data_IF_834013806981
#
_entry.id   IF_834013806981
#
_cell.length_a   1.000
_cell.length_b   1.000
_cell.length_c   1.000
_cell.angle_alpha   90.00
_cell.angle_beta   90.00
_cell.angle_gamma   90.00
#
_symmetry.space_group_name_H-M   'P 1'
#
loop_
_entity.id
_entity.type
_entity.pdbx_description
1 polymer ?
#
# COMPACT_ATOMS: atom_id res chain seq x y z
N UNK A 1 19.77 -3.44 1.24
CA UNK A 1 20.86 -3.44 -0.42
C UNK A 1 20.19 -4.63 -1.68
N UNK A 2 19.18 -4.60 -1.83
CA UNK A 2 18.65 -5.35 -2.97
C UNK A 2 19.04 -7.17 -2.70
N UNK A 3 18.92 -7.27 -3.56
CA UNK A 3 19.29 -9.06 -3.39
C UNK A 3 20.89 -9.22 -3.51
N UNK A 4 21.77 -8.85 -3.02
CA UNK A 4 23.37 -8.88 -2.67
C UNK A 4 22.89 -8.90 -1.04
N UNK A 5 23.16 -9.94 -0.11
CA UNK A 5 23.38 -9.66 1.38
C UNK A 5 24.53 -9.18 2.03
N UNK A 6 25.62 -9.64 1.15
CA UNK A 6 26.92 -9.50 1.08
C UNK A 6 27.23 -7.98 1.89
N UNK A 7 26.98 -7.11 0.52
CA UNK A 7 26.82 -5.66 0.47
C UNK A 7 25.70 -5.22 1.67
N UNK A 8 24.99 -5.54 1.74
CA UNK A 8 24.30 -5.43 3.23
C UNK A 8 24.81 -5.51 4.29
N UNK A 9 25.53 -6.59 5.11
CA UNK A 9 26.40 -6.89 5.61
C UNK A 9 27.98 -5.69 6.07
N UNK A 10 28.08 -5.72 4.86
CA UNK A 10 29.62 -4.57 5.09
C UNK A 10 28.83 -2.73 4.87
N UNK A 11 27.64 -2.76 4.45
CA UNK A 11 27.23 -1.24 4.61
C UNK A 11 26.86 -1.16 5.91
N UNK A 12 26.67 -2.00 6.57
CA UNK A 12 25.58 -2.46 7.86
C UNK A 12 26.78 -2.56 9.31
N UNK A 13 27.35 -3.02 8.68
CA UNK A 13 28.70 -3.46 9.61
C UNK A 13 27.83 -4.92 10.92
N UNK A 14 26.93 -5.37 9.46
CA UNK A 14 26.58 -6.83 10.34
C UNK A 14 27.20 -7.54 10.46
N UNK A 15 27.46 -8.51 11.55
CA UNK A 15 28.18 -9.93 11.61
C UNK A 15 28.01 -10.63 10.90
N UNK A 16 28.43 -12.10 10.70
CA UNK A 16 27.96 -13.00 10.25
C UNK A 16 26.82 -13.97 11.13
N UNK A 17 26.93 -13.98 12.04
CA UNK A 17 25.52 -14.57 13.50
C UNK A 17 24.33 -13.59 12.90
N UNK A 18 24.51 -12.00 12.90
CA UNK A 18 22.84 -11.27 12.84
C UNK A 18 22.82 -11.66 11.04
N UNK A 19 23.46 -11.58 9.97
CA UNK A 19 23.03 -11.93 8.97
C UNK A 19 22.14 -13.71 9.07
N UNK A 20 23.02 -14.60 9.57
CA UNK A 20 22.27 -15.90 10.03
C UNK A 20 20.82 -15.67 10.70
N UNK A 21 20.68 -15.11 11.86
CA UNK A 21 19.86 -14.57 12.31
C UNK A 21 18.47 -13.69 11.64
N UNK A 22 18.74 -13.06 10.50
CA UNK A 22 18.12 -12.09 9.65
C UNK A 22 17.72 -13.98 8.83
N UNK A 23 18.43 -14.55 8.21
CA UNK A 23 17.56 -15.43 7.61
C UNK A 23 16.89 -16.74 8.32
N UNK A 24 17.46 -17.00 9.41
CA UNK A 24 16.69 -17.42 10.25
C UNK A 24 15.12 -16.97 10.46
N UNK A 25 15.31 -15.48 11.00
CA UNK A 25 13.64 -15.02 10.86
C UNK A 25 13.05 -14.57 9.81
N UNK A 26 13.61 -15.46 8.39
CA UNK A 26 12.74 -15.84 7.00
C UNK A 26 13.16 -14.11 6.24
N UNK A 27 14.33 -13.34 6.42
CA UNK A 27 14.50 -12.41 5.63
C UNK A 27 14.95 -12.68 4.15
N UNK A 28 13.82 -12.06 3.33
CA UNK A 28 14.30 -12.27 2.10
C UNK A 28 13.81 -11.37 1.01
N UNK A 29 14.52 -11.31 -0.34
CA UNK A 29 14.88 -9.95 -0.58
C UNK A 29 13.10 -9.38 -1.35
N UNK A 30 12.73 -8.31 -1.06
CA UNK A 30 11.69 -7.93 -1.21
C UNK A 30 10.69 -8.51 -0.48
N UNK A 31 10.82 -8.65 0.72
CA UNK A 31 9.74 -8.59 2.18
C UNK A 31 9.51 -7.82 2.70
N UNK A 32 9.00 -7.56 3.96
CA UNK A 32 8.37 -6.44 4.43
C UNK A 32 9.38 -6.85 5.92
N UNK A 33 10.14 -7.21 5.80
CA UNK A 33 11.05 -7.61 7.82
C UNK A 33 12.30 -6.19 7.52
N UNK A 34 11.83 -4.84 7.15
CA UNK A 34 12.86 -3.72 7.55
C UNK A 34 14.25 -3.59 8.54
N UNK A 35 13.03 -4.28 9.67
CA UNK A 35 14.03 -4.22 10.68
C UNK A 35 13.89 -5.77 11.29
N UNK A 36 15.08 -6.27 11.85
CA UNK A 36 14.93 -7.59 12.86
C UNK A 36 16.14 -7.19 13.74
N UNK A 37 15.66 -6.98 15.44
CA UNK A 37 16.02 -7.11 17.04
C UNK A 37 16.00 -5.52 16.70
N UNK A 38 15.71 -4.58 15.67
CA UNK A 38 15.78 -3.05 15.39
C UNK A 38 17.00 -2.66 14.44
N UNK A 39 17.57 -4.12 14.09
CA UNK A 39 18.94 -4.17 13.16
C UNK A 39 18.05 -3.89 11.60
N UNK A 40 18.62 -2.97 11.18
CA UNK A 40 17.86 -2.86 9.53
C UNK A 40 18.59 -3.85 8.76
N UNK A 41 17.68 -4.52 7.83
CA UNK A 41 18.43 -5.81 7.39
C UNK A 41 18.72 -4.76 5.97
N UNK A 42 18.38 -3.85 5.14
CA UNK A 42 18.29 -3.54 3.85
C UNK A 42 18.79 -1.78 4.39
N UNK A 43 18.94 -1.57 2.91
CA UNK A 43 19.47 -0.15 2.19
C UNK A 43 18.65 0.84 0.85
N UNK A 44 18.27 2.08 1.51
CA UNK A 44 17.90 2.33 0.48
C UNK A 44 19.10 3.47 -0.53
N UNK A 45 19.01 3.42 -1.42
CA UNK A 45 20.00 3.94 -2.58
C UNK A 45 19.17 4.87 -3.66
N UNK A 46 20.18 6.09 -4.07
CA UNK A 46 19.58 7.20 -4.48
C UNK A 46 21.00 7.00 -6.22
N UNK A 47 20.26 6.92 -7.06
CA UNK A 47 21.32 7.51 -8.49
C UNK A 47 21.09 8.51 -8.70
N UNK A 48 22.15 9.31 -8.90
CA UNK A 48 22.14 10.48 -9.40
C UNK A 48 22.22 10.37 -11.10
N UNK A 49 21.96 10.95 -12.01
CA UNK A 49 22.48 11.54 -13.44
C UNK A 49 23.77 12.41 -13.72
N UNK A 50 23.93 12.31 -14.95
CA UNK A 50 25.34 12.96 -15.20
C UNK A 50 25.12 14.65 -14.91
N UNK A 51 24.09 15.12 -15.10
CA UNK A 51 23.82 16.51 -14.93
C UNK A 51 23.86 17.07 -13.31
N UNK A 52 23.48 15.81 -12.59
CA UNK A 52 23.26 16.75 -10.99
C UNK A 52 24.29 16.83 -10.29
N UNK A 53 24.16 18.04 -9.58
CA UNK A 53 25.28 18.43 -9.28
C UNK A 53 25.61 18.49 -7.64
N UNK A 54 26.27 19.07 -6.94
CA UNK A 54 26.33 18.96 -5.22
C UNK A 54 25.20 19.51 -4.88
N UNK A 55 24.89 20.94 -5.18
CA UNK A 55 23.69 21.57 -4.44
C UNK A 55 22.22 20.68 -4.79
N UNK A 56 21.79 19.53 -5.58
CA UNK A 56 21.19 18.54 -6.09
C UNK A 56 21.30 17.49 -4.52
N UNK A 57 22.34 17.04 -4.59
CA UNK A 57 22.74 16.33 -3.41
C UNK A 57 22.39 16.96 -2.06
N UNK A 58 22.75 18.33 -1.93
CA UNK A 58 22.56 18.46 -0.30
C UNK A 58 21.52 18.99 -0.23
N UNK A 59 20.37 19.38 -1.49
CA UNK A 59 19.33 19.27 -0.84
C UNK A 59 18.19 18.05 -1.01
N UNK A 60 18.90 17.06 -1.20
CA UNK A 60 17.97 15.57 -0.81
C UNK A 60 18.63 15.66 0.34
N UNK A 61 20.08 15.45 1.00
CA UNK A 61 20.38 15.48 2.28
C UNK A 61 19.66 16.08 2.95
N UNK A 62 19.52 17.44 2.87
CA UNK A 62 18.63 18.28 4.28
C UNK A 62 17.44 18.06 4.01
N UNK A 63 16.66 17.36 2.87
CA UNK A 63 15.29 16.72 2.88
C UNK A 63 15.23 15.38 3.61
N UNK A 64 16.05 14.18 3.43
CA UNK A 64 15.84 13.49 4.50
C UNK A 64 16.18 13.98 6.06
N UNK A 65 17.47 14.81 6.78
CA UNK A 65 17.88 15.16 7.84
C UNK A 65 16.40 15.85 8.34
N UNK A 66 16.18 17.01 7.20
CA UNK A 66 14.31 17.31 7.64
C UNK A 66 13.00 16.78 7.75
N UNK A 67 12.76 15.94 7.25
CA UNK A 67 11.94 15.24 6.80
C UNK A 67 11.50 13.96 7.87
N UNK A 68 12.93 13.56 8.44
CA UNK A 68 13.11 11.79 9.01
C UNK A 68 13.27 12.10 9.97
N UNK A 69 14.77 12.94 10.24
CA UNK A 69 15.83 13.24 11.99
C UNK A 69 15.06 14.17 12.54
N UNK A 70 14.38 15.16 11.83
CA UNK A 70 13.83 16.14 12.35
C UNK A 70 12.46 15.30 13.78
N UNK A 71 12.67 16.29 14.58
CA UNK A 71 11.39 15.91 15.65
C UNK A 71 9.88 16.32 15.50
N UNK A 72 8.90 15.50 16.05
CA UNK A 72 7.79 15.86 15.21
C UNK A 72 7.14 17.26 15.48
N UNK A 73 7.95 17.96 16.54
CA UNK A 73 7.59 19.57 16.73
C UNK A 73 8.42 20.45 15.54
N UNK A 74 9.61 19.90 15.39
CA UNK A 74 10.21 20.87 14.44
C UNK A 74 9.90 20.30 12.95
N UNK A 75 8.95 19.45 12.66
CA UNK A 75 8.06 19.29 11.54
C UNK A 75 7.05 20.18 11.15
N UNK A 76 6.68 20.15 12.48
CA UNK A 76 4.91 20.81 12.46
C UNK A 76 5.39 22.38 12.29
N UNK A 77 6.51 22.66 13.03
CA UNK A 77 7.10 24.26 13.22
C UNK A 77 7.53 24.95 11.21
N UNK A 78 7.62 23.83 10.15
CA UNK A 78 8.04 24.00 9.18
C UNK A 78 6.33 24.28 8.50
N UNK A 79 5.51 23.63 8.48
CA UNK A 79 4.19 23.63 8.38
C UNK A 79 3.94 25.18 8.98
N UNK A 80 4.42 26.13 9.70
CA UNK A 80 4.12 27.34 9.76
C UNK A 80 4.09 28.03 9.26
N UNK A 81 3.28 28.42 7.74
CA UNK A 81 2.98 29.51 7.63
C UNK A 81 3.33 30.99 8.13
N UNK A 82 3.36 31.30 8.69
CA UNK A 82 3.69 32.30 9.47
C UNK A 82 5.71 32.27 8.90
N UNK A 83 6.18 31.73 8.67
CA UNK A 83 7.76 31.62 8.44
C UNK A 83 8.05 31.94 6.96
N UNK A 84 6.94 32.16 5.89
CA UNK A 84 7.04 31.81 4.00
C UNK A 84 7.89 33.26 4.07
N UNK A 85 8.28 33.14 2.96
CA UNK A 85 8.82 34.77 2.12
C UNK A 85 7.60 35.50 2.26
N UNK A 86 8.14 36.82 2.45
CA UNK A 86 7.31 37.93 2.03
C UNK A 86 6.38 37.66 0.77
N UNK A 87 7.01 37.36 -0.51
CA UNK A 87 6.68 37.23 -1.99
C UNK A 87 5.35 36.24 -1.31
N UNK A 88 5.42 35.38 -0.55
CA UNK A 88 4.56 34.09 -0.23
C UNK A 88 3.25 34.23 0.90
N UNK A 89 3.60 35.30 1.32
CA UNK A 89 2.99 35.86 2.73
C UNK A 89 1.16 36.07 2.11
N UNK A 90 0.79 36.33 1.16
CA UNK A 90 -0.37 36.54 0.32
C UNK A 90 -1.11 35.44 -0.22
N UNK A 91 -0.20 33.71 0.21
CA UNK A 91 -0.75 32.88 0.09
C UNK A 91 -1.13 32.47 1.04
N UNK A 92 -1.77 32.29 2.71
CA UNK A 92 -1.32 31.51 3.75
C UNK A 92 -2.37 30.30 3.69
N UNK A 93 -3.81 30.14 3.10
CA UNK A 93 -4.37 30.00 3.27
C UNK A 93 -4.49 28.18 1.97
N UNK A 94 -3.84 28.98 0.91
CA UNK A 94 -3.52 27.77 0.04
C UNK A 94 -2.43 26.90 -0.09
N UNK A 95 -1.29 27.28 1.06
CA UNK A 95 -0.53 26.47 1.63
C UNK A 95 -0.75 25.79 2.82
N UNK A 96 -1.46 25.55 3.47
CA UNK A 96 -1.82 24.92 4.44
C UNK A 96 -2.28 23.54 3.67
N UNK A 97 -1.66 22.41 4.39
CA UNK A 97 -1.50 20.99 3.46
C UNK A 97 -3.15 20.39 4.22
N UNK A 98 -3.82 20.88 2.95
CA UNK A 98 -5.51 20.29 3.29
C UNK A 98 -5.66 18.54 2.86
N UNK A 99 -6.34 18.00 3.25
CA UNK A 99 -6.71 16.92 3.05
C UNK A 99 -7.86 17.20 1.68
N UNK A 100 -7.23 16.63 0.52
CA UNK A 100 -7.74 17.00 -0.98
C UNK A 100 -8.61 16.45 -1.05
N UNK A 101 -8.65 14.55 -1.20
CA UNK A 101 -9.18 13.68 -1.40
C UNK A 101 -8.42 12.61 -0.57
N UNK A 102 -9.32 11.35 -0.18
CA UNK A 102 -8.83 10.12 0.10
C UNK A 102 -9.60 9.01 -0.58
N UNK A 103 -8.71 8.56 -1.24
CA UNK A 103 -9.33 7.10 -2.05
C UNK A 103 -8.88 5.70 -1.31
N UNK A 104 -9.94 4.69 -1.50
CA UNK A 104 -9.36 3.65 -0.98
C UNK A 104 -9.46 2.53 -2.36
N UNK A 105 -8.92 1.59 -1.97
CA UNK A 105 -8.88 0.40 -3.14
C UNK A 105 -9.17 -1.11 -2.59
N UNK A 106 -10.57 -0.90 -2.87
CA UNK A 106 -10.67 -2.30 -2.16
C UNK A 106 -10.57 -3.71 -2.62
N UNK A 107 -10.66 -3.43 -4.17
CA UNK A 107 -10.01 -4.94 -4.55
C UNK A 107 -8.39 -4.34 -5.68
N UNK A 108 -7.71 -5.23 -5.35
CA UNK A 108 -6.06 -5.34 -5.36
C UNK A 108 -5.95 -4.78 -6.99
N UNK A 109 -5.56 -3.86 -7.60
CA UNK A 109 -5.13 -3.88 -9.19
C UNK A 109 -6.53 -2.95 -9.66
N UNK A 110 -7.57 -3.01 -9.16
CA UNK A 110 -8.26 -2.00 -9.47
C UNK A 110 -8.66 -0.64 -9.20
N UNK A 111 -10.03 -0.11 -9.71
CA UNK A 111 -10.11 1.36 -9.79
C UNK A 111 -9.82 2.22 -7.94
N UNK A 112 -9.91 3.57 -7.49
CA UNK A 112 -10.24 4.32 -6.33
C UNK A 112 -11.48 4.29 -6.07
N UNK A 113 -11.70 3.79 -4.77
CA UNK A 113 -13.31 4.43 -4.61
C UNK A 113 -12.88 5.66 -3.85
N UNK A 114 -13.38 6.76 -3.79
CA UNK A 114 -13.54 8.24 -3.59
C UNK A 114 -14.14 8.54 -2.24
N UNK A 115 -13.47 8.81 -1.00
CA UNK A 115 -14.74 8.89 -0.12
C UNK A 115 -14.69 10.39 0.33
N UNK A 116 -15.75 10.82 0.05
CA UNK A 116 -16.26 12.08 -0.04
C UNK A 116 -16.59 13.23 1.72
N UNK A 117 -16.52 12.44 3.09
CA UNK A 117 -16.68 12.79 3.82
C UNK A 117 -14.95 11.84 4.64
N UNK A 118 -15.95 11.04 5.64
CA UNK A 118 -15.26 10.47 6.66
C UNK A 118 -14.98 8.85 6.11
N UNK A 119 -14.10 8.09 6.54
CA UNK A 119 -14.21 6.49 6.71
C UNK A 119 -13.69 6.04 7.55
N UNK A 120 -14.39 4.92 8.31
CA UNK A 120 -13.66 4.23 9.44
C UNK A 120 -12.17 3.71 8.96
N UNK A 121 -11.03 3.62 10.51
CA UNK A 121 -10.22 2.85 10.50
C UNK A 121 -10.16 1.47 10.93
N UNK A 122 -9.55 0.40 10.43
CA UNK A 122 -9.56 -0.83 10.98
C UNK A 122 -8.29 -0.91 11.46
N UNK A 123 -7.64 -1.99 12.02
CA UNK A 123 -5.91 -2.15 12.48
C UNK A 123 -5.04 -2.40 11.26
N UNK A 124 -5.85 -2.54 10.10
CA UNK A 124 -5.05 -2.34 8.73
C UNK A 124 -5.22 -1.14 8.25
N UNK A 125 -5.35 -0.37 8.39
CA UNK A 125 -5.79 0.64 7.84
C UNK A 125 -7.42 1.41 7.80
N UNK A 126 -7.52 1.87 6.45
CA UNK A 126 -9.00 2.51 6.19
C UNK A 126 -9.85 0.94 5.94
N UNK A 127 -11.10 0.85 6.85
CA UNK A 127 -11.94 -0.40 6.20
C UNK A 127 -12.02 -1.04 4.93
N UNK A 128 -11.90 -2.12 4.79
CA UNK A 128 -12.42 -2.14 3.11
C UNK A 128 -11.51 -2.12 2.43
N UNK A 129 -9.64 -1.59 2.81
CA UNK A 129 -9.15 -1.12 1.45
C UNK A 129 -8.15 -2.02 1.58
N UNK A 130 -7.83 -2.62 0.46
CA UNK A 130 -7.27 -4.34 -0.19
C UNK A 130 -8.18 -5.26 0.33
N UNK A 131 -9.59 -5.17 1.08
CA UNK A 131 -9.76 -6.67 1.60
C UNK A 131 -10.27 -7.51 -0.05
N UNK A 132 -10.15 -7.53 -1.09
CA UNK A 132 -10.33 -8.36 -2.29
C UNK A 132 -9.16 -8.33 -2.92
N UNK A 133 -9.07 -9.00 -3.73
CA UNK A 133 -8.31 -9.48 -4.97
C UNK A 133 -8.97 -10.29 -6.19
N UNK A 134 -8.91 -10.15 -7.44
CA UNK A 134 -9.03 -11.05 -8.17
C UNK A 134 -8.24 -12.21 -8.82
N UNK A 135 -8.21 -13.54 -9.01
CA UNK A 135 -7.49 -14.94 -9.07
C UNK A 135 -7.92 -15.27 -10.22
N UNK A 136 -6.80 -15.89 -10.74
CA UNK A 136 -6.78 -16.70 -12.29
C UNK A 136 -7.34 -18.09 -12.15
N UNK A 137 -7.63 -18.59 -12.75
CA UNK A 137 -7.75 -20.56 -12.37
C UNK A 137 -6.89 -21.07 -11.65
N UNK A 138 -5.44 -20.45 -11.29
CA UNK A 138 -4.02 -21.11 -10.94
C UNK A 138 -4.54 -20.94 -9.15
N UNK A 139 -5.53 -19.90 -9.15
CA UNK A 139 -5.42 -18.92 -7.32
C UNK A 139 -4.58 -17.86 -7.54
N UNK A 140 -3.87 -17.90 -8.34
CA UNK A 140 -2.58 -16.59 -8.51
C UNK A 140 -3.42 -15.36 -8.69
N UNK A 141 -2.95 -14.45 -7.77
CA UNK A 141 -3.84 -12.81 -7.98
C UNK A 141 -3.52 -12.22 -9.20
N UNK A 142 -4.60 -11.95 -10.04
CA UNK A 142 -3.99 -10.91 -11.51
C UNK A 142 -4.19 -9.80 -10.98
N UNK A 143 -2.80 -9.13 -11.69
CA UNK A 143 -2.23 -7.76 -11.42
C UNK A 143 -2.45 -6.26 -12.19
N UNK A 144 -2.58 -5.33 -11.96
CA UNK A 144 -2.58 -4.27 -13.09
C UNK A 144 -1.36 -4.27 -14.07
N UNK A 145 -0.46 -4.80 -14.03
CA UNK A 145 0.80 -5.08 -14.56
C UNK A 145 0.67 -6.25 -15.93
N UNK A 146 0.30 -6.88 -15.69
CA UNK A 146 -0.29 -7.85 -16.83
C UNK A 146 -1.90 -7.64 -17.13
N UNK A 147 -2.43 -6.80 -16.44
CA UNK A 147 -4.21 -6.58 -16.86
C UNK A 147 -4.54 -5.25 -16.76
N UNK A 148 -3.68 -4.63 -17.81
CA UNK A 148 -3.44 -3.31 -17.45
C UNK A 148 -4.94 -2.63 -17.42
N UNK A 149 -6.16 -3.29 -18.19
CA UNK A 149 -7.91 -2.48 -18.12
C UNK A 149 -8.10 -3.12 -16.50
N UNK A 150 -7.97 -3.02 -15.65
CA UNK A 150 -8.03 -4.11 -14.04
C UNK A 150 -8.55 -2.32 -13.86
N UNK A 151 -7.57 -0.88 -13.82
CA UNK A 151 -7.96 -0.07 -13.07
C UNK A 151 -8.89 0.41 -13.39
N UNK A 152 -10.12 -0.21 -14.71
CA UNK A 152 -11.35 0.61 -15.26
C UNK A 152 -12.09 0.05 -14.41
N UNK A 153 -12.18 -1.23 -13.64
CA UNK A 153 -13.14 -2.05 -13.19
C UNK A 153 -13.41 -1.09 -11.51
N UNK A 154 -14.36 -0.08 -11.53
CA UNK A 154 -14.31 0.82 -10.12
C UNK A 154 -15.34 0.35 -9.12
N UNK A 155 -14.82 -0.05 -7.91
CA UNK A 155 -15.38 -0.20 -6.94
C UNK A 155 -16.36 0.71 -6.32
N UNK A 156 -17.81 0.35 -5.68
CA UNK A 156 -18.44 1.27 -4.96
C UNK A 156 -18.70 0.79 -3.52
N UNK A 157 -18.45 1.39 -2.57
CA UNK A 157 -19.11 0.61 -1.28
C UNK A 157 -19.80 1.66 -0.78
N UNK A 158 -21.42 0.25 -0.45
CA UNK A 158 -22.50 1.24 0.18
C UNK A 158 -22.59 0.14 1.52
N UNK A 159 -22.03 0.79 2.70
CA UNK A 159 -21.95 -0.08 3.84
C UNK A 159 -23.44 0.10 4.60
N UNK A 160 -24.37 0.89 4.33
CA UNK A 160 -25.65 0.59 4.69
C UNK A 160 -26.29 -0.12 4.03
N UNK A 161 -26.22 -0.76 3.04
CA UNK A 161 -26.86 -2.08 2.16
C UNK A 161 -25.73 -3.34 2.04
N UNK A 162 -24.86 -2.69 3.05
CA UNK A 162 -23.87 -4.25 3.23
C UNK A 162 -23.11 -4.28 1.70
N UNK A 163 -23.12 -3.67 0.90
CA UNK A 163 -22.41 -3.84 -0.09
C UNK A 163 -21.62 -3.39 -0.85
N UNK A 164 -20.56 -4.22 -2.00
CA UNK A 164 -19.47 -3.34 -2.83
C UNK A 164 -20.59 -3.91 -4.27
N UNK A 165 -20.60 -3.14 -5.46
CA UNK A 165 -21.05 -2.61 -6.26
C UNK A 165 -19.68 -2.07 -7.23
N UNK A 166 -19.44 -3.19 -8.04
CA UNK A 166 -18.76 -3.45 -9.51
C UNK A 166 -19.41 -2.82 -10.59
N UNK A 167 -18.33 -2.04 -11.46
CA UNK A 167 -18.62 -1.00 -12.92
C UNK A 167 -17.60 -1.12 -13.27
N UNK A 168 -17.87 -1.50 -14.88
CA UNK A 168 -16.75 -1.50 -15.85
C UNK A 168 -17.46 -0.55 -17.34
N UNK A 169 -16.90 -0.28 -17.73
CA UNK A 169 -17.69 0.81 -18.83
C UNK A 169 -18.46 -0.19 -19.84
N UNK A 170 -19.82 -0.33 -20.21
CA UNK A 170 -20.71 -1.11 -20.92
C UNK A 170 -21.26 -1.91 -20.52
N UNK A 171 -20.47 -2.47 -19.62
CA UNK A 171 -21.12 -3.90 -18.57
C UNK A 171 -22.31 -3.23 -17.36
N UNK A 172 -23.22 -3.75 -17.02
CA UNK A 172 -23.94 -4.27 -16.36
C UNK A 172 -23.09 -3.83 -14.44
N UNK A 173 -24.12 -3.02 -13.92
CA UNK A 173 -23.15 -3.35 -12.67
C UNK A 173 -23.24 -5.36 -11.89
N UNK A 174 -22.07 -5.12 -11.35
CA UNK A 174 -22.10 -6.33 -9.91
C UNK A 174 -22.01 -6.48 -8.87
N UNK A 175 -22.62 -6.85 -7.55
CA UNK A 175 -22.45 -6.73 -6.05
C UNK A 175 -22.27 -7.98 -5.47
N UNK A 176 -20.91 -7.55 -4.66
CA UNK A 176 -20.30 -8.52 -4.04
C UNK A 176 -21.21 -7.73 -2.19
N UNK A 177 -21.34 -9.34 -1.53
CA UNK A 177 -21.30 -8.37 0.01
C UNK A 177 -19.99 -7.93 0.60
N UNK A 178 -20.28 -7.26 1.32
CA UNK A 178 -18.79 -6.95 2.15
C UNK A 178 -18.63 -7.44 3.40
N UNK A 179 -19.41 -8.60 3.91
CA UNK A 179 -19.38 -8.88 5.26
C UNK A 179 -20.00 -10.94 4.78
N UNK A 180 -18.78 -11.64 5.16
CA UNK A 180 -18.95 -12.68 4.32
C UNK A 180 -19.98 -12.60 5.88
N UNK A 181 -21.36 -13.85 5.60
CA UNK A 181 -22.18 -14.42 6.44
C UNK A 181 -21.62 -15.44 6.80
N UNK A 182 -20.90 -15.61 7.59
CA UNK A 182 -20.81 -16.52 8.77
C UNK A 182 -21.57 -17.24 9.41
N UNK A 183 -22.56 -17.62 8.46
CA UNK A 183 -23.83 -18.72 8.74
C UNK A 183 -23.24 -19.78 9.05
N UNK A 184 -23.00 -20.34 10.16
CA UNK A 184 -22.13 -22.19 10.97
C UNK A 184 -22.75 -23.06 9.76
N UNK A 185 -23.98 -22.98 9.04
CA UNK A 185 -24.08 -23.95 8.01
C UNK A 185 -23.66 -23.61 6.79
N UNK A 186 -22.77 -22.53 6.37
CA UNK A 186 -22.09 -22.43 4.72
C UNK A 186 -20.65 -22.84 5.10
N UNK A 187 -20.13 -23.35 6.01
CA UNK A 187 -18.64 -23.28 6.24
C UNK A 187 -18.72 -24.88 5.17
N UNK A 188 -19.46 -25.52 4.65
CA UNK A 188 -19.15 -26.50 3.71
C UNK A 188 -19.62 -26.31 2.23
N UNK A 189 -19.66 -24.71 1.75
CA UNK A 189 -19.95 -24.71 0.97
C UNK A 189 -19.42 -23.59 0.37
N UNK A 190 -18.99 -22.65 1.18
CA UNK A 190 -18.11 -22.01 0.62
C UNK A 190 -16.63 -22.12 0.10
N UNK A 191 -16.22 -22.17 -1.02
CA UNK A 191 -14.91 -22.02 -1.28
C UNK A 191 -13.60 -21.42 -1.19
N UNK A 192 -13.19 -22.28 0.48
CA UNK A 192 -11.97 -21.67 0.47
C UNK A 192 -10.64 -21.50 -0.45
N UNK A 193 -10.65 -20.53 -0.97
CA UNK A 193 -9.79 -19.91 -1.92
C UNK A 193 -8.22 -20.11 -1.52
N UNK A 194 -7.10 -20.83 -1.34
CA UNK A 194 -5.60 -20.33 -1.43
C UNK A 194 -5.02 -19.61 -2.60
N UNK A 195 -4.35 -18.57 -2.12
CA UNK A 195 -3.57 -17.82 -3.07
C UNK A 195 -2.45 -17.69 -2.57
N UNK A 196 -1.21 -16.89 -2.96
CA UNK A 196 -0.39 -16.84 -2.72
C UNK A 196 0.01 -14.98 -3.51
N UNK A 197 0.40 -14.17 -1.87
CA UNK A 197 0.73 -12.93 -2.21
C UNK A 197 1.82 -12.51 -1.82
N UNK A 198 3.09 -12.03 -2.50
CA UNK A 198 4.13 -12.14 -1.95
C UNK A 198 5.28 -13.19 -1.37
N UNK A 199 4.44 -14.28 -1.51
CA UNK A 199 5.44 -15.69 -1.21
C UNK A 199 4.36 -16.38 0.03
N UNK A 200 3.06 -15.24 0.55
CA UNK A 200 2.61 -15.91 1.31
C UNK A 200 0.96 -16.40 1.19
N UNK A 201 0.83 -17.69 1.71
CA UNK A 201 -0.03 -18.28 1.20
C UNK A 201 -1.48 -17.79 2.13
N UNK A 202 -2.52 -16.84 1.55
CA UNK A 202 -3.81 -16.51 1.94
C UNK A 202 -4.37 -17.14 1.59
N UNK A 203 -5.49 -17.78 2.49
CA UNK A 203 -7.31 -17.92 2.39
C UNK A 203 -8.04 -16.80 2.28
N UNK A 204 -8.95 -17.10 1.03
CA UNK A 204 -9.92 -15.69 0.43
C UNK A 204 -11.86 -16.80 0.76
N UNK A 205 -12.23 -15.75 0.37
CA UNK A 205 -13.21 -16.51 0.42
C UNK A 205 -13.95 -16.24 -0.83
N UNK A 206 -14.24 -16.98 -1.81
CA UNK A 206 -15.07 -16.55 -3.23
C UNK A 206 -16.33 -15.76 -2.86
N UNK A 207 -16.42 -15.09 -3.60
CA UNK A 207 -17.64 -14.01 -4.01
C UNK A 207 -18.71 -14.31 -5.09
N UNK A 208 -18.47 -15.62 -5.55
CA UNK A 208 -19.79 -16.37 -6.10
C UNK A 208 -19.46 -16.26 -8.12
N UNK A 209 -20.32 -16.94 -8.21
CA UNK A 209 -20.27 -17.63 -9.38
C UNK A 209 -20.49 -16.18 -10.49
N UNK A 210 -21.58 -15.24 -9.55
CA UNK A 210 -21.79 -14.12 -10.88
C UNK A 210 -20.85 -13.17 -10.96
N UNK A 211 -20.02 -12.90 -10.04
CA UNK A 211 -18.62 -12.10 -9.87
C UNK A 211 -18.00 -12.34 -11.04
N UNK A 212 -17.26 -13.95 -10.79
CA UNK A 212 -16.76 -14.83 -11.59
C UNK A 212 -17.18 -14.63 -13.35
N UNK A 213 -18.04 -14.39 -13.97
CA UNK A 213 -18.64 -14.47 -14.80
C UNK A 213 -18.72 -12.99 -15.12
N UNK A 214 -18.90 -12.18 -14.39
CA UNK A 214 -19.09 -10.70 -14.52
C UNK A 214 -17.20 -10.16 -15.49
N UNK A 215 -16.25 -10.93 -14.59
CA UNK A 215 -14.62 -10.49 -14.42
C UNK A 215 -14.09 -11.29 -16.60
#
# INVERSE_FOLDING_TARGET
>A
CFCNPGACQWFLQLSNSDIRKQYEAGHICSDYNDLIEGLPTGAVRISFGYMTRKQDVDKIISMIEECYLATPEDRFKRMDVTKLPKDLKHIPERLKPQLKEICIYPIKSCGAFKIIDSWPLANTGFLYDRGWMIVDASGMAVTQKHHTRLCLITPIINRFKNTMELTFTGMKPVYVGLESQINQIAVFNSSLCQSKICNDLVSGYDCGDEVAYWL
#
